data_IF_072849507160
#
_entry.id   IF_072849507160
#
_cell.length_a   1.000
_cell.length_b   1.000
_cell.length_c   1.000
_cell.angle_alpha   90.00
_cell.angle_beta   90.00
_cell.angle_gamma   90.00
#
_symmetry.space_group_name_H-M   'P 1'
#
loop_
_entity.id
_entity.type
_entity.pdbx_description
1 polymer ?
#
# COMPACT_ATOMS: atom_id res chain seq x y z
N UNK A 1 16.71 -9.64 -5.31
CA UNK A 1 16.27 -10.77 -4.27
C UNK A 1 16.51 -9.60 -2.81
N UNK A 2 15.98 -8.87 -2.67
CA UNK A 2 15.71 -8.10 -1.43
C UNK A 2 14.89 -6.90 -1.52
N UNK A 3 14.47 -6.37 -2.35
CA UNK A 3 13.62 -5.53 -2.53
C UNK A 3 11.89 -5.96 -2.60
N UNK A 4 12.40 -7.35 -3.11
CA UNK A 4 11.12 -7.71 -2.99
C UNK A 4 10.54 -8.41 -1.58
N UNK A 5 11.63 -8.52 -0.50
CA UNK A 5 11.36 -9.33 0.75
C UNK A 5 10.52 -8.13 1.19
N UNK A 6 11.36 -6.74 1.20
CA UNK A 6 10.87 -5.33 1.71
C UNK A 6 9.35 -5.53 1.18
N UNK A 7 8.96 -5.47 -0.29
CA UNK A 7 7.80 -5.27 -0.36
C UNK A 7 6.66 -6.16 0.27
N UNK A 8 7.19 -7.55 0.00
CA UNK A 8 6.38 -8.43 0.54
C UNK A 8 6.02 -8.22 2.09
N UNK A 9 7.04 -7.81 3.03
CA UNK A 9 6.87 -7.80 4.25
C UNK A 9 6.00 -6.47 4.62
N UNK A 10 6.67 -5.39 4.00
CA UNK A 10 5.53 -3.87 4.19
C UNK A 10 4.02 -4.09 3.99
N UNK A 11 3.96 -5.06 2.59
CA UNK A 11 2.77 -5.46 2.24
C UNK A 11 1.83 -6.19 3.20
N UNK A 12 2.41 -7.40 3.76
CA UNK A 12 2.43 -8.01 4.72
C UNK A 12 1.50 -7.20 6.25
N UNK A 13 2.62 -6.49 6.34
CA UNK A 13 2.37 -5.92 7.66
C UNK A 13 1.20 -4.55 8.26
N UNK A 14 1.18 -3.95 6.65
CA UNK A 14 -0.13 -2.96 6.46
C UNK A 14 -1.23 -3.49 6.22
N UNK A 15 -1.61 -4.85 5.69
CA UNK A 15 -2.58 -5.77 5.60
C UNK A 15 -2.52 -6.42 6.75
N UNK A 16 -2.09 -6.61 7.50
CA UNK A 16 -2.44 -7.28 9.01
C UNK A 16 -2.83 -6.31 10.10
N UNK A 17 -2.52 -5.05 10.10
CA UNK A 17 -2.92 -3.85 10.65
C UNK A 17 -3.83 -3.22 10.35
N UNK A 18 -4.75 -3.85 9.31
CA UNK A 18 -6.09 -3.13 8.99
C UNK A 18 -6.98 -2.29 9.77
N UNK A 19 -7.42 -3.78 11.10
CA UNK A 19 -8.26 -3.11 12.09
C UNK A 19 -7.97 -2.46 13.15
N UNK A 20 -6.51 -2.89 12.97
CA UNK A 20 -6.08 -1.52 14.41
C UNK A 20 -6.00 -0.56 14.09
N UNK A 21 -5.68 -0.46 12.87
CA UNK A 21 -5.40 0.81 12.06
C UNK A 21 -6.77 2.41 11.72
N UNK A 22 -7.96 1.09 11.87
CA UNK A 22 -9.50 1.30 11.45
C UNK A 22 -9.99 2.03 13.10
N UNK A 23 -9.21 0.74 13.91
CA UNK A 23 -9.78 1.42 15.62
C UNK A 23 -8.74 2.49 15.86
N UNK A 24 -7.79 2.69 15.52
CA UNK A 24 -7.14 3.90 15.97
C UNK A 24 -7.69 5.41 14.80
N UNK A 25 -8.23 5.00 13.65
CA UNK A 25 -8.99 6.56 13.29
C UNK A 25 -10.45 6.50 13.74
N UNK A 26 -11.20 5.10 13.93
CA UNK A 26 -12.21 5.84 14.55
C UNK A 26 -12.81 6.62 15.50
N UNK A 27 -11.33 7.06 16.23
CA UNK A 27 -11.34 7.85 17.99
C UNK A 27 -11.83 9.28 17.13
N UNK A 28 -11.27 9.43 15.92
CA UNK A 28 -11.47 11.04 15.75
C UNK A 28 -11.38 11.18 13.97
N UNK A 29 -11.43 10.18 13.19
CA UNK A 29 -11.96 10.14 12.10
C UNK A 29 -13.05 9.08 11.39
N UNK A 30 -12.83 8.50 10.25
CA UNK A 30 -14.41 7.98 9.77
C UNK A 30 -13.91 6.21 10.07
N UNK A 31 -12.84 6.11 10.63
CA UNK A 31 -12.45 4.55 10.57
C UNK A 31 -12.46 3.38 9.62
N UNK A 32 -11.76 4.15 8.23
CA UNK A 32 -11.78 3.44 7.06
C UNK A 32 -10.17 3.30 6.26
N UNK A 33 -9.15 4.21 7.53
CA UNK A 33 -7.66 4.38 6.87
C UNK A 33 -6.95 3.02 6.99
N UNK A 34 -7.57 2.20 8.08
CA UNK A 34 -6.78 0.98 7.76
C UNK A 34 -7.33 0.17 6.71
N UNK A 35 -8.79 -0.26 6.76
CA UNK A 35 -9.43 -0.71 5.04
C UNK A 35 -8.27 0.01 3.75
N UNK A 36 -8.01 1.49 4.03
CA UNK A 36 -7.72 1.90 2.73
C UNK A 36 -6.28 1.84 2.59
N UNK A 37 -5.29 1.22 3.70
CA UNK A 37 -4.05 1.20 3.74
C UNK A 37 -4.11 -0.15 3.26
N UNK A 38 -4.83 -1.61 4.09
CA UNK A 38 -4.68 -2.95 3.69
C UNK A 38 -5.22 -3.19 2.18
N UNK A 39 -6.17 -2.51 1.37
CA UNK A 39 -6.54 -2.83 -0.14
C UNK A 39 -5.24 -2.27 -0.98
N UNK A 40 -4.64 -1.10 -0.95
CA UNK A 40 -3.48 -0.48 -1.18
C UNK A 40 -2.20 -1.20 -1.42
N UNK A 41 -1.78 -2.69 -0.34
CA UNK A 41 -1.09 -3.13 0.38
C UNK A 41 -1.63 -4.29 -0.72
N UNK A 42 -2.85 -5.08 -0.25
CA UNK A 42 -2.51 -6.22 -1.13
C UNK A 42 -2.96 -5.75 -2.42
N UNK A 43 -3.03 -4.93 -3.10
CA UNK A 43 -2.71 -4.49 -5.05
C UNK A 43 -1.59 -5.42 -5.38
N UNK A 44 -0.54 -4.32 -4.42
CA UNK A 44 1.02 -4.46 -4.32
C UNK A 44 1.36 -6.14 -4.28
N UNK A 45 1.13 -6.40 -3.06
CA UNK A 45 0.99 -8.02 -2.72
C UNK A 45 0.88 -8.61 -4.09
N UNK A 46 -0.73 -8.44 -4.65
CA UNK A 46 -1.24 -9.58 -5.65
C UNK A 46 0.13 -8.93 -6.78
N UNK A 47 0.60 -8.08 -7.34
CA UNK A 47 1.15 -8.02 -8.16
C UNK A 47 2.77 -8.06 -8.29
N UNK A 48 3.38 -8.57 -7.20
CA UNK A 48 4.50 -9.36 -6.49
C UNK A 48 4.17 -10.73 -6.90
N UNK A 49 3.47 -11.61 -6.20
CA UNK A 49 2.82 -12.68 -6.37
C UNK A 49 3.00 -12.95 -7.98
N UNK A 50 2.41 -12.30 -8.77
CA UNK A 50 2.44 -12.22 -10.18
C UNK A 50 3.70 -11.97 -11.00
N UNK A 51 4.87 -11.62 -10.17
CA UNK A 51 6.18 -11.24 -10.78
C UNK A 51 5.90 -9.85 -11.67
N UNK A 52 4.86 -9.06 -11.48
CA UNK A 52 4.58 -7.93 -12.27
C UNK A 52 5.19 -6.85 -12.02
N UNK A 53 6.21 -6.91 -10.82
CA UNK A 53 6.87 -5.42 -10.28
C UNK A 53 8.11 -5.42 -10.66
N UNK A 54 8.83 -4.55 -11.41
CA UNK A 54 10.37 -4.18 -11.65
C UNK A 54 11.15 -3.90 -10.63
N UNK A 55 11.43 -4.69 -9.58
CA UNK A 55 12.23 -5.14 -8.61
C UNK A 55 13.81 -4.88 -8.66
N UNK A 56 13.77 -4.73 -9.89
CA UNK A 56 15.60 -4.62 -10.77
C UNK A 56 15.33 -2.98 -10.82
N UNK A 57 14.27 -2.21 -10.86
CA UNK A 57 14.10 -0.81 -10.87
C UNK A 57 13.56 -0.30 -10.18
N UNK A 58 13.67 0.59 -8.73
CA UNK A 58 13.82 1.36 -8.02
C UNK A 58 12.98 2.37 -8.28
N UNK A 59 13.70 3.03 -9.30
CA UNK A 59 12.91 4.42 -9.84
C UNK A 59 10.99 3.99 -10.75
N UNK A 60 11.17 3.08 -11.10
CA UNK A 60 10.14 2.41 -11.79
C UNK A 60 8.79 1.92 -10.44
N UNK A 61 9.56 1.26 -9.78
CA UNK A 61 8.95 0.21 -8.86
C UNK A 61 7.96 1.88 -7.94
N UNK A 62 8.80 2.71 -7.52
CA UNK A 62 8.31 3.84 -7.11
C UNK A 62 6.67 4.80 -7.71
N UNK A 63 6.96 4.73 -9.29
CA UNK A 63 6.03 5.16 -9.93
C UNK A 63 4.90 4.69 -10.12
N UNK A 64 5.39 2.91 -10.08
CA UNK A 64 4.15 1.99 -10.31
C UNK A 64 3.70 1.91 -8.89
N UNK A 65 3.82 1.70 -7.88
CA UNK A 65 3.38 1.60 -6.71
C UNK A 65 2.42 3.14 -6.35
N UNK A 66 3.00 4.63 -6.60
CA UNK A 66 1.90 5.83 -6.39
C UNK A 66 1.13 5.79 -7.35
N UNK A 67 0.96 5.13 -8.68
CA UNK A 67 0.11 5.33 -9.62
C UNK A 67 -0.87 4.18 -8.84
N UNK A 68 -0.53 3.29 -8.66
CA UNK A 68 -1.50 1.95 -8.17
C UNK A 68 -2.42 2.64 -6.96
N UNK A 69 -1.23 3.39 -5.79
CA UNK A 69 -1.97 3.67 -4.55
C UNK A 69 -3.64 4.41 -4.87
N UNK A 70 -3.48 5.41 -5.90
CA UNK A 70 -4.40 6.22 -6.44
C UNK A 70 -6.00 5.73 -6.82
N UNK A 71 -5.64 4.69 -7.26
CA UNK A 71 -6.74 4.15 -7.95
C UNK A 71 -7.11 3.14 -6.92
N UNK A 72 -6.45 2.45 -6.18
CA UNK A 72 -7.05 1.39 -5.12
C UNK A 72 -7.44 2.33 -3.74
N UNK A 73 -6.32 3.15 -2.98
CA UNK A 73 -6.49 4.19 -1.91
C UNK A 73 -7.60 5.06 -2.20
N UNK A 74 -8.83 4.95 -1.42
CA UNK A 74 -9.85 6.14 -1.60
C UNK A 74 -9.31 7.72 -0.65
N UNK A 75 -9.72 8.72 -0.61
CA UNK A 75 -9.36 9.20 0.62
C UNK A 75 -8.22 10.48 0.23
N UNK A 76 -7.89 11.24 1.01
CA UNK A 76 -6.78 12.02 0.95
C UNK A 76 -5.62 11.08 1.05
N UNK A 77 -5.65 10.41 1.98
CA UNK A 77 -4.52 8.62 2.03
C UNK A 77 -3.82 8.45 1.16
N UNK A 78 -4.73 8.45 0.12
CA UNK A 78 -4.49 7.61 -1.27
C UNK A 78 -3.70 8.86 -2.18
N UNK A 79 -4.06 9.67 -2.20
CA UNK A 79 -3.37 11.11 -3.24
C UNK A 79 -2.07 11.25 -2.40
N UNK A 80 -2.16 11.37 -0.96
CA UNK A 80 -0.70 11.71 -0.13
C UNK A 80 0.35 10.95 -0.25
N UNK A 81 0.08 9.16 -0.11
CA UNK A 81 0.62 8.03 -1.01
C UNK A 81 1.09 8.40 -2.18
N UNK A 82 0.27 8.79 -3.28
CA UNK A 82 1.13 8.92 -4.65
C UNK A 82 1.75 9.83 -4.48
N UNK A 83 2.13 11.13 -3.39
CA UNK A 83 2.77 12.02 -4.26
C UNK A 83 4.21 11.40 -3.39
N UNK A 84 4.19 10.43 -2.11
CA UNK A 84 5.78 10.44 -1.39
C UNK A 84 5.89 9.34 -2.44
N UNK A 85 5.57 8.34 -3.23
CA UNK A 85 5.82 7.80 -4.23
C UNK A 85 6.39 8.20 -5.55
#
# INVERSE_FOLDING_TARGET
PQVGDYVAQVTSTLSGLETHLNALDAKVGDGDTGSTFAAGAREIAALLQRQQLPLNDLPTLFALIGERLTVVMGGSSGVLMSIFF
#
